data_IF_158863946366
#
_entry.id   IF_158863946366
#
_cell.length_a   1.000
_cell.length_b   1.000
_cell.length_c   1.000
_cell.angle_alpha   90.00
_cell.angle_beta   90.00
_cell.angle_gamma   90.00
#
_symmetry.space_group_name_H-M   'P 1'
#
loop_
_entity.id
_entity.type
_entity.pdbx_description
1 polymer ?
#
# COMPACT_ATOMS: atom_id res chain seq x y z
N UNK A 1 -12.25 -19.70 17.63
CA UNK A 1 -11.54 -20.25 16.39
C UNK A 1 -13.17 -20.03 15.17
N UNK A 2 -13.51 -19.19 14.71
CA UNK A 2 -14.39 -18.87 13.79
C UNK A 2 -14.53 -20.15 13.09
N UNK A 3 -15.70 -20.23 12.90
CA UNK A 3 -16.32 -21.50 11.74
C UNK A 3 -17.41 -20.99 10.95
N UNK A 4 -17.49 -21.26 9.43
CA UNK A 4 -18.52 -20.74 8.35
C UNK A 4 -19.35 -22.20 8.08
N UNK A 5 -20.02 -22.15 7.96
CA UNK A 5 -21.65 -23.09 7.82
C UNK A 5 -21.97 -22.62 6.86
N UNK A 6 -22.00 -23.40 5.73
CA UNK A 6 -22.43 -23.51 4.50
C UNK A 6 -23.49 -24.30 3.79
N UNK A 7 -24.63 -23.90 3.74
CA UNK A 7 -25.97 -24.56 3.34
C UNK A 7 -26.06 -24.26 1.84
N UNK A 8 -25.75 -24.89 0.88
CA UNK A 8 -25.94 -25.34 -0.77
C UNK A 8 -27.57 -25.41 -0.89
N UNK A 9 -27.59 -25.03 -2.42
CA UNK A 9 -28.72 -25.49 -3.02
C UNK A 9 -29.70 -24.08 -3.10
N UNK A 10 -29.70 -23.34 -2.73
CA UNK A 10 -30.12 -22.12 -2.74
C UNK A 10 -30.02 -21.27 -4.18
N UNK A 11 -31.25 -20.89 -4.63
CA UNK A 11 -31.06 -19.92 -5.97
C UNK A 11 -30.62 -18.28 -5.61
N UNK A 12 -29.40 -18.21 -6.05
CA UNK A 12 -28.80 -16.97 -5.78
C UNK A 12 -29.33 -15.86 -6.96
N UNK A 13 -30.10 -14.83 -5.85
CA UNK A 13 -30.66 -13.77 -7.21
C UNK A 13 -29.89 -12.50 -6.15
N UNK A 14 -29.21 -11.67 -7.05
CA UNK A 14 -29.02 -10.23 -6.44
C UNK A 14 -27.75 -9.56 -7.21
N UNK A 15 -27.20 -8.46 -6.47
CA UNK A 15 -26.31 -8.10 -6.85
C UNK A 15 -25.20 -7.65 -6.30
N UNK A 16 -23.94 -7.60 -6.60
CA UNK A 16 -22.41 -7.92 -5.59
C UNK A 16 -21.84 -6.79 -6.42
N UNK A 17 -21.04 -5.84 -5.72
CA UNK A 17 -20.45 -4.78 -6.18
C UNK A 17 -18.79 -4.67 -5.30
N UNK A 18 -17.88 -5.29 -6.10
CA UNK A 18 -16.78 -5.21 -5.93
C UNK A 18 -15.96 -4.43 -5.34
N UNK A 19 -15.17 -4.45 -4.28
CA UNK A 19 -14.26 -3.59 -3.35
C UNK A 19 -12.92 -3.39 -4.16
N UNK A 20 -12.44 -2.50 -4.13
CA UNK A 20 -11.00 -2.42 -4.82
C UNK A 20 -9.74 -3.59 -4.46
N UNK A 21 -9.28 -3.70 -5.93
CA UNK A 21 -8.49 -4.96 -5.52
C UNK A 21 -6.81 -4.02 -4.61
N UNK A 22 -6.97 -5.36 -3.45
CA UNK A 22 -5.44 -5.08 -2.74
C UNK A 22 -4.03 -4.61 -3.23
N UNK A 23 -3.80 -5.41 -4.51
CA UNK A 23 -2.75 -5.49 -5.02
C UNK A 23 -2.33 -4.42 -6.30
N UNK A 24 -3.35 -4.32 -6.58
CA UNK A 24 -3.72 -3.22 -7.45
C UNK A 24 -3.32 -1.65 -6.17
N UNK A 25 -4.12 -1.77 -5.23
CA UNK A 25 -4.31 -0.70 -4.41
C UNK A 25 -2.89 0.01 -3.77
N UNK A 26 -2.18 -1.34 -3.41
CA UNK A 26 -0.75 -1.22 -3.16
C UNK A 26 0.64 -0.40 -3.94
N UNK A 27 -0.24 -0.35 -5.08
CA UNK A 27 0.90 -0.12 -6.36
C UNK A 27 0.71 0.96 -6.91
N UNK A 28 -0.40 1.37 -7.01
CA UNK A 28 -0.85 3.08 -7.17
C UNK A 28 -0.95 3.89 -5.82
N UNK A 29 -1.02 3.36 -5.01
CA UNK A 29 -0.59 4.33 -3.50
C UNK A 29 0.40 4.34 -3.79
N UNK A 30 1.87 3.33 -3.95
CA UNK A 30 3.45 4.27 -4.52
C UNK A 30 3.91 4.90 -4.92
N UNK A 31 3.10 4.78 -6.47
CA UNK A 31 3.54 5.71 -7.29
C UNK A 31 2.59 7.06 -6.86
N UNK A 32 1.94 6.93 -6.04
CA UNK A 32 2.09 9.16 -5.54
C UNK A 32 3.24 9.74 -5.23
N UNK A 33 4.18 9.22 -4.93
CA UNK A 33 5.47 9.45 -4.75
C UNK A 33 5.99 9.84 -6.11
N UNK A 34 5.57 9.73 -7.40
CA UNK A 34 6.32 10.21 -8.33
C UNK A 34 6.09 11.38 -8.79
N UNK A 35 5.37 11.82 -8.08
CA UNK A 35 4.63 13.00 -8.33
C UNK A 35 4.41 14.40 -7.48
N UNK A 36 4.77 15.93 -7.13
CA UNK A 36 4.33 16.68 -6.22
C UNK A 36 2.90 17.16 -6.24
N UNK A 37 2.16 16.54 -7.20
CA UNK A 37 0.95 17.05 -7.56
C UNK A 37 -0.27 16.50 -6.56
N UNK A 38 -1.20 16.97 -6.19
CA UNK A 38 -2.28 16.40 -5.54
C UNK A 38 -3.04 15.27 -6.31
N UNK A 39 -3.36 14.02 -5.76
CA UNK A 39 -3.96 12.97 -6.73
C UNK A 39 -5.33 11.97 -5.83
N UNK A 40 -6.24 12.49 -6.35
CA UNK A 40 -7.16 11.53 -5.71
C UNK A 40 -7.12 10.24 -6.27
N UNK A 41 -7.64 9.35 -5.54
CA UNK A 41 -7.75 8.20 -6.13
C UNK A 41 -9.15 7.58 -5.07
N UNK A 42 -9.98 7.09 -6.12
CA UNK A 42 -11.60 5.97 -5.02
C UNK A 42 -11.39 4.34 -4.81
N UNK A 43 -12.37 4.13 -4.59
CA UNK A 43 -12.81 2.61 -4.45
C UNK A 43 -11.00 1.78 -3.90
N UNK A 44 -10.64 2.42 -3.12
CA UNK A 44 -9.54 1.96 -1.71
C UNK A 44 -9.92 1.10 -1.01
N UNK A 45 -9.62 -0.57 -0.94
CA UNK A 45 -10.23 -1.16 -0.22
C UNK A 45 -9.36 -0.89 1.36
N UNK A 46 -10.98 -1.41 2.72
CA UNK A 46 -10.49 -1.01 3.72
C UNK A 46 -9.98 -1.86 4.14
N UNK A 47 -8.75 -2.59 4.17
CA UNK A 47 -8.17 -3.24 4.36
C UNK A 47 -6.64 -3.60 5.29
N UNK A 48 -6.51 -4.23 6.10
CA UNK A 48 -5.06 -3.83 6.81
C UNK A 48 -3.50 -3.47 6.60
N UNK A 49 -3.92 -4.36 5.13
CA UNK A 49 -2.13 -3.95 4.32
C UNK A 49 -2.07 -2.74 3.33
N UNK A 50 -3.25 -2.01 3.56
CA UNK A 50 -3.64 -0.65 2.82
C UNK A 50 -3.86 0.55 3.68
N UNK A 51 -4.28 -0.07 4.96
CA UNK A 51 -4.24 1.09 5.97
C UNK A 51 -2.21 1.58 6.61
N UNK A 52 -2.02 -0.05 6.67
CA UNK A 52 -0.40 0.44 7.13
C UNK A 52 0.15 1.00 5.68
N UNK A 53 0.02 0.73 4.50
CA UNK A 53 0.82 1.47 3.76
C UNK A 53 0.33 2.99 3.54
N UNK A 54 -0.64 3.33 3.68
CA UNK A 54 -1.55 4.87 4.11
C UNK A 54 -0.70 5.46 5.31
N UNK A 55 -0.45 4.83 6.60
CA UNK A 55 -0.12 5.11 7.94
C UNK A 55 1.56 5.51 6.91
N UNK A 56 2.37 4.40 6.29
CA UNK A 56 3.45 4.35 5.81
C UNK A 56 4.00 6.00 5.15
N UNK A 57 3.35 6.43 4.02
CA UNK A 57 3.25 7.42 3.22
C UNK A 57 3.07 8.78 4.06
N UNK A 58 1.89 8.33 5.32
CA UNK A 58 2.10 10.07 6.22
C UNK A 58 3.26 10.04 6.88
N UNK A 59 3.74 9.15 7.00
CA UNK A 59 4.80 9.05 7.51
C UNK A 59 5.99 9.45 7.46
N UNK A 60 6.04 9.33 6.23
CA UNK A 60 6.99 9.91 4.88
C UNK A 60 6.52 11.43 4.56
N UNK A 61 5.91 11.93 4.91
CA UNK A 61 5.63 13.45 4.53
C UNK A 61 4.11 13.72 3.63
N UNK A 62 3.72 12.46 2.80
CA UNK A 62 2.92 12.55 2.61
C UNK A 62 1.46 13.41 2.44
N UNK A 63 1.09 14.33 2.45
CA UNK A 63 -0.52 14.97 2.47
C UNK A 63 -1.57 14.25 2.41
N UNK A 64 -2.35 13.22 3.22
CA UNK A 64 -3.51 12.60 2.99
C UNK A 64 -4.67 13.02 3.83
N UNK A 65 -6.04 13.66 2.55
CA UNK A 65 -7.11 13.68 3.31
C UNK A 65 -8.09 12.82 3.07
N UNK A 66 -8.91 12.24 3.85
CA UNK A 66 -9.88 10.98 3.42
C UNK A 66 -11.20 11.86 3.28
N UNK A 67 -11.87 11.87 1.76
CA UNK A 67 -12.95 12.50 1.45
C UNK A 67 -13.65 11.31 1.64
N UNK A 68 -13.98 10.24 2.13
CA UNK A 68 -15.41 8.95 2.25
C UNK A 68 -14.97 8.08 2.34
N UNK A 69 -15.74 6.99 2.33
CA UNK A 69 -15.03 5.60 2.48
C UNK A 69 -14.43 5.24 0.84
N UNK A 70 -13.49 4.97 0.81
CA UNK A 70 -12.16 4.49 0.16
C UNK A 70 -12.34 5.92 -0.66
N UNK A 71 -12.15 6.85 -0.49
CA UNK A 71 -11.45 8.00 -1.20
C UNK A 71 -10.55 8.55 -0.68
N UNK A 72 -9.51 9.09 -0.90
CA UNK A 72 -8.59 9.51 -0.38
C UNK A 72 -7.80 10.67 -1.78
N UNK A 73 -7.46 11.82 -1.00
CA UNK A 73 -6.42 12.45 -1.70
C UNK A 73 -4.82 12.50 -1.12
N UNK A 74 -3.99 12.59 -1.83
CA UNK A 74 -2.96 12.48 -1.59
C UNK A 74 -1.86 13.68 -2.60
N UNK A 75 -0.99 14.23 -1.62
CA UNK A 75 0.48 14.92 -2.43
C UNK A 75 1.33 14.56 -1.63
N UNK A 76 2.32 14.25 -2.16
CA UNK A 76 3.59 14.27 -1.65
C UNK A 76 4.66 15.13 -2.45
N UNK A 77 3.86 16.62 -2.14
CA UNK A 77 4.86 18.06 -2.72
C UNK A 77 6.26 17.47 -1.76
N UNK A 78 6.29 17.48 -0.06
CA UNK A 78 7.25 17.33 0.43
C UNK A 78 7.78 15.95 1.32
N UNK A 79 8.98 15.49 0.95
CA UNK A 79 8.97 14.32 1.18
C UNK A 79 10.26 14.43 1.87
N UNK A 80 9.81 13.61 3.61
CA UNK A 80 10.95 13.55 4.52
C UNK A 80 11.87 12.19 4.35
N UNK A 81 12.93 12.20 3.33
CA UNK A 81 13.55 11.44 2.85
C UNK A 81 14.18 10.68 3.61
N UNK A 82 14.61 11.65 5.35
CA UNK A 82 15.38 11.19 6.22
C UNK A 82 14.65 10.11 7.22
N UNK A 83 13.32 10.48 7.11
CA UNK A 83 12.61 9.15 7.93
C UNK A 83 12.81 7.30 7.33
N UNK A 84 13.27 7.56 6.18
CA UNK A 84 13.79 6.10 5.48
C UNK A 84 15.02 5.65 6.60
N UNK A 85 15.64 6.18 7.25
CA UNK A 85 16.81 6.09 8.08
C UNK A 85 16.44 5.76 8.94
N UNK A 86 15.34 5.54 9.73
CA UNK A 86 14.65 5.58 11.35
C UNK A 86 14.21 4.17 11.33
N UNK A 87 14.48 4.11 13.07
CA UNK A 87 13.95 2.55 13.24
C UNK A 87 12.58 2.38 13.02
N UNK A 88 11.93 3.36 13.21
CA UNK A 88 10.18 3.63 12.91
C UNK A 88 9.91 2.81 11.36
N UNK A 89 10.80 3.57 10.53
CA UNK A 89 10.67 3.07 9.10
C UNK A 89 11.02 1.95 8.57
N UNK A 90 11.78 1.27 9.27
CA UNK A 90 12.20 -0.63 9.21
C UNK A 90 11.19 -1.19 9.59
N UNK A 91 10.88 -0.57 11.05
CA UNK A 91 9.18 -1.51 11.51
C UNK A 91 8.19 -1.76 10.24
N UNK A 92 7.57 0.06 9.90
CA UNK A 92 6.54 -0.22 9.23
C UNK A 92 6.67 -0.75 8.13
N UNK A 93 7.86 -0.53 7.31
CA UNK A 93 8.57 -1.54 6.11
C UNK A 93 8.10 -2.76 6.13
N UNK A 94 9.02 -3.39 7.48
CA UNK A 94 8.86 -5.02 7.67
C UNK A 94 7.87 -5.61 7.68
N UNK A 95 6.76 -4.64 8.30
CA UNK A 95 5.63 -5.22 8.28
C UNK A 95 4.25 -5.37 7.17
N UNK A 96 4.81 -5.22 6.00
CA UNK A 96 4.49 -4.77 4.89
C UNK A 96 5.15 -5.57 3.43
N UNK A 97 4.69 -6.47 2.81
CA UNK A 97 5.57 -6.87 1.52
C UNK A 97 5.94 -5.70 0.40
N UNK A 98 4.57 -5.12 0.50
CA UNK A 98 4.08 -4.39 -0.69
C UNK A 98 5.05 -3.00 -0.51
N UNK A 99 5.68 -2.78 0.60
CA UNK A 99 6.40 -1.20 1.14
C UNK A 99 7.69 -1.42 -0.21
N UNK A 100 7.70 -2.58 -0.35
CA UNK A 100 9.45 -2.99 -1.50
C UNK A 100 8.86 -1.54 -2.69
N UNK A 101 7.45 -1.72 -3.15
CA UNK A 101 7.02 -0.63 -4.10
C UNK A 101 7.41 1.24 -3.58
N UNK A 102 7.36 1.42 -2.93
CA UNK A 102 7.96 2.55 -2.82
C UNK A 102 9.61 3.07 -3.16
N UNK A 103 10.63 1.80 -3.52
CA UNK A 103 11.63 2.05 -3.45
C UNK A 103 11.99 2.73 -5.37
N UNK A 104 11.16 2.33 -6.00
CA UNK A 104 11.31 2.78 -7.41
C UNK A 104 10.94 3.89 -7.45
N UNK A 105 9.89 4.41 -7.00
CA UNK A 105 9.45 6.26 -7.21
C UNK A 105 10.31 7.16 -6.24
N UNK A 106 10.60 6.64 -5.29
CA UNK A 106 11.98 7.37 -4.29
C UNK A 106 13.30 7.84 -4.95
N UNK A 107 13.69 6.20 -5.93
CA UNK A 107 14.60 6.83 -6.61
C UNK A 107 15.04 7.15 -7.65
N UNK A 108 13.55 7.55 -7.85
CA UNK A 108 13.79 8.11 -9.52
C UNK A 108 13.05 9.67 -9.35
N UNK A 109 12.78 10.42 -8.07
CA UNK A 109 12.34 11.57 -7.67
C UNK A 109 13.53 11.93 -7.25
N UNK A 110 14.18 11.39 -5.62
CA UNK A 110 14.70 11.70 -4.99
C UNK A 110 16.42 11.11 -4.82
N UNK A 111 16.28 10.41 -5.46
CA UNK A 111 17.75 9.42 -5.93
C UNK A 111 17.87 8.50 -4.56
N UNK A 112 17.46 7.98 -3.73
CA UNK A 112 17.22 7.51 -2.27
C UNK A 112 16.47 6.88 -2.67
N UNK A 113 16.35 5.47 -1.83
CA UNK A 113 15.91 4.45 -1.42
C UNK A 113 16.18 3.02 -0.78
N UNK A 114 15.28 2.96 0.43
CA UNK A 114 15.78 1.82 1.77
C UNK A 114 14.77 0.88 1.41
N UNK A 115 15.34 -0.24 1.75
CA UNK A 115 14.40 -1.57 1.45
C UNK A 115 14.61 -2.32 2.83
N UNK A 116 13.37 -2.49 3.67
CA UNK A 116 13.33 -3.15 5.06
C UNK A 116 13.21 -4.61 4.48
N UNK A 117 13.33 -5.57 5.24
CA UNK A 117 13.24 -6.79 4.77
C UNK A 117 11.26 -6.82 4.37
N UNK A 118 10.82 -7.61 3.90
CA UNK A 118 9.57 -7.28 3.57
C UNK A 118 9.05 -8.52 4.37
N UNK A 119 7.64 -7.75 4.88
CA UNK A 119 6.50 -8.58 5.53
C UNK A 119 5.47 -8.94 4.86
N UNK A 120 4.47 -9.04 5.47
CA UNK A 120 2.75 -9.62 4.99
C UNK A 120 2.48 -10.82 5.22
N UNK A 121 1.76 -11.31 4.06
CA UNK A 121 0.88 -12.75 4.30
C UNK A 121 1.98 -14.12 3.93
N UNK A 122 1.94 -14.99 4.84
CA UNK A 122 3.07 -16.16 4.82
C UNK A 122 2.53 -17.47 3.99
N UNK A 123 2.79 -17.04 2.71
CA UNK A 123 1.99 -17.90 1.69
C UNK A 123 3.12 -18.19 1.12
N UNK A 124 4.01 -19.14 2.07
CA UNK A 124 5.12 -19.53 0.93
C UNK A 124 6.65 -18.74 0.12
N UNK A 125 7.30 -19.31 -0.37
CA UNK A 125 8.12 -18.34 -0.65
C UNK A 125 8.30 -17.53 -1.99
N UNK A 126 8.05 -16.31 -1.93
CA UNK A 126 7.84 -15.14 -3.21
C UNK A 126 9.11 -14.59 -3.31
N UNK A 127 9.21 -14.77 -4.36
CA UNK A 127 10.93 -14.03 -4.97
C UNK A 127 10.77 -12.70 -5.54
N UNK A 128 11.54 -11.84 -5.35
CA UNK A 128 11.79 -10.41 -5.35
C UNK A 128 12.83 -10.08 -6.28
N UNK A 129 13.83 -11.43 -6.85
CA UNK A 129 14.80 -11.00 -7.27
C UNK A 129 14.49 -9.98 -8.78
N UNK A 130 13.53 -10.08 -9.40
CA UNK A 130 13.31 -9.60 -10.62
C UNK A 130 13.25 -7.76 -10.39
N UNK A 131 12.88 -7.49 -8.81
CA UNK A 131 12.49 -5.96 -8.14
C UNK A 131 13.92 -5.55 -7.97
N UNK A 132 14.80 -6.26 -7.77
CA UNK A 132 16.08 -5.58 -7.62
C UNK A 132 17.53 -5.77 -8.48
N UNK A 133 16.73 -6.16 -9.49
CA UNK A 133 17.40 -6.78 -10.73
C UNK A 133 17.06 -5.34 -11.98
N UNK A 134 16.23 -4.89 -11.59
CA UNK A 134 15.21 -3.57 -12.43
C UNK A 134 16.11 -1.94 -11.82
#
# INVERSE_FOLDING_TARGET
MEVFKIEGGTRLKGEVIPQGAKNEALQILCAVLLTPEKITINNIPDIIDINKLITLLGNLGVKIEKLGHGSYTFQSDEVNVGYLETEAFKKEGGSLRGSIMIVGPLLARFGKGYIPKPGGDKIGRRRLDTHFEG
#
